data_IF_609707489370
#
_entry.id   IF_609707489370
#
_cell.length_a   1.000
_cell.length_b   1.000
_cell.length_c   1.000
_cell.angle_alpha   90.00
_cell.angle_beta   90.00
_cell.angle_gamma   90.00
#
_symmetry.space_group_name_H-M   'P 1'
#
loop_
_entity.id
_entity.type
_entity.pdbx_description
1 polymer ?
#
# COMPACT_ATOMS: atom_id res chain seq x y z
N UNK A 1 -27.65 47.08 -7.26
CA UNK A 1 -26.11 46.32 -7.90
C UNK A 1 -25.82 45.57 -6.97
N UNK A 2 -26.75 44.20 -7.12
CA UNK A 2 -26.30 42.96 -6.51
C UNK A 2 -24.90 42.25 -7.15
N UNK A 3 -23.96 41.80 -6.60
CA UNK A 3 -23.01 41.28 -7.09
C UNK A 3 -22.17 40.78 -6.11
N UNK A 4 -22.84 39.61 -5.68
CA UNK A 4 -21.66 38.84 -4.10
C UNK A 4 -19.99 38.83 -4.54
N UNK A 5 -19.18 38.90 -4.35
CA UNK A 5 -17.51 38.82 -4.35
C UNK A 5 -17.09 37.91 -3.98
N UNK A 6 -17.51 36.49 -4.39
CA UNK A 6 -16.83 34.93 -3.98
C UNK A 6 -15.88 35.04 -3.03
N UNK A 7 -16.06 34.92 -1.84
CA UNK A 7 -14.77 34.23 -0.99
C UNK A 7 -14.48 33.20 -1.56
N UNK A 8 -13.44 32.25 -1.68
CA UNK A 8 -12.03 31.53 -1.87
C UNK A 8 -12.84 30.36 -0.54
N UNK A 9 -12.95 29.07 -0.97
CA UNK A 9 -12.89 28.14 -0.35
C UNK A 9 -11.74 27.96 0.41
N UNK A 10 -11.62 26.90 1.68
CA UNK A 10 -10.19 27.26 1.82
C UNK A 10 -9.64 25.83 1.12
N UNK A 11 -8.66 25.98 0.85
CA UNK A 11 -7.87 25.51 0.41
C UNK A 11 -7.16 23.79 1.26
N UNK A 12 -8.48 23.43 1.38
CA UNK A 12 -7.92 21.51 2.37
C UNK A 12 -7.08 21.11 1.85
N UNK A 13 -5.97 20.89 1.93
CA UNK A 13 -4.42 19.97 1.84
C UNK A 13 -4.77 18.48 2.07
N UNK A 14 -6.07 18.25 0.80
CA UNK A 14 -5.96 16.82 0.79
C UNK A 14 -4.67 15.74 0.01
N UNK A 15 -4.21 15.35 0.95
CA UNK A 15 -2.84 14.64 0.55
C UNK A 15 -3.72 14.24 -1.35
N UNK A 16 -2.66 14.13 -2.02
CA UNK A 16 -2.84 14.02 -3.63
C UNK A 16 -3.23 12.50 -3.87
N UNK A 17 -2.83 11.50 -3.06
CA UNK A 17 -2.93 10.39 -2.92
C UNK A 17 -4.13 9.97 -1.97
N UNK A 18 -4.99 9.52 -2.31
CA UNK A 18 -6.37 8.31 -1.45
C UNK A 18 -5.50 7.08 -1.17
N UNK A 19 -4.83 6.26 -2.04
CA UNK A 19 -4.60 5.28 -1.55
C UNK A 19 -3.42 4.38 -2.35
N UNK A 20 -2.39 3.99 -1.29
CA UNK A 20 -0.91 3.82 -2.07
C UNK A 20 -0.95 2.09 -1.90
N UNK A 21 -0.02 1.65 -2.93
CA UNK A 21 0.11 0.07 -2.88
C UNK A 21 1.71 0.19 -2.53
N UNK A 22 2.11 -0.35 -1.02
CA UNK A 22 3.29 -0.56 -0.26
C UNK A 22 3.44 -2.38 -0.83
N UNK A 23 4.84 -2.49 -0.98
CA UNK A 23 5.35 -3.58 -1.73
C UNK A 23 6.75 -3.81 -0.60
N UNK A 24 6.71 -4.88 0.26
CA UNK A 24 7.38 -4.92 1.20
C UNK A 24 7.46 -6.81 1.20
N UNK A 25 8.78 -6.74 2.23
CA UNK A 25 8.69 -8.16 2.72
C UNK A 25 8.18 -8.84 3.70
N UNK A 26 7.37 -10.53 3.35
CA UNK A 26 6.96 -11.14 4.67
C UNK A 26 7.92 -11.39 6.08
N UNK A 27 9.45 -10.89 5.72
CA UNK A 27 10.09 -10.98 6.96
C UNK A 27 10.78 -9.66 7.20
N UNK A 28 10.84 -9.13 8.94
CA UNK A 28 11.26 -8.05 9.44
C UNK A 28 12.71 -7.57 8.99
N UNK A 29 13.56 -8.99 8.47
CA UNK A 29 14.84 -8.51 8.18
C UNK A 29 15.65 -8.69 9.44
N UNK A 30 17.22 -8.62 9.06
CA UNK A 30 17.78 -8.57 10.51
C UNK A 30 18.24 -7.09 11.01
N UNK A 31 17.58 -6.20 10.69
CA UNK A 31 18.02 -4.74 11.29
C UNK A 31 16.38 -4.33 11.74
N UNK A 32 16.49 -4.04 12.82
CA UNK A 32 15.63 -3.26 13.52
C UNK A 32 14.67 -2.11 12.34
N UNK A 33 16.12 -1.54 12.03
CA UNK A 33 15.63 -0.58 11.45
C UNK A 33 14.51 -0.76 9.97
N UNK A 34 14.61 -1.44 9.33
CA UNK A 34 13.39 -2.05 8.27
C UNK A 34 11.87 -2.16 8.76
N UNK A 35 12.12 -2.58 10.48
CA UNK A 35 10.69 -2.59 11.19
C UNK A 35 10.26 -1.13 11.07
N UNK A 36 11.20 -0.44 12.19
CA UNK A 36 11.25 0.89 11.93
C UNK A 36 10.77 1.57 10.89
N UNK A 37 11.20 1.45 9.89
CA UNK A 37 11.07 2.15 8.85
C UNK A 37 9.55 1.88 8.25
N UNK A 38 9.17 0.30 8.32
CA UNK A 38 7.77 0.22 8.18
C UNK A 38 6.60 0.63 9.19
N UNK A 39 7.03 1.18 10.09
CA UNK A 39 5.98 1.42 11.23
C UNK A 39 6.41 2.95 10.99
N UNK A 40 7.15 3.70 11.04
CA UNK A 40 7.11 5.20 10.64
C UNK A 40 6.29 5.44 8.99
N UNK A 41 6.38 4.58 8.21
CA UNK A 41 5.72 4.88 6.74
C UNK A 41 4.15 4.42 7.04
N UNK A 42 3.51 3.28 8.20
CA UNK A 42 2.49 3.14 8.58
C UNK A 42 1.76 4.55 9.34
N UNK A 43 2.44 5.16 10.14
CA UNK A 43 2.37 6.65 10.30
C UNK A 43 2.33 7.51 9.95
N UNK A 44 2.82 7.72 8.80
CA UNK A 44 2.68 8.88 7.91
C UNK A 44 1.93 8.89 7.03
N UNK A 45 1.26 7.38 6.42
CA UNK A 45 -0.08 6.95 5.36
C UNK A 45 -0.88 7.47 6.65
N UNK A 46 -1.48 7.30 8.34
CA UNK A 46 -2.21 7.19 8.50
C UNK A 46 -2.65 9.15 9.03
N UNK A 47 -1.49 9.73 9.09
CA UNK A 47 -1.01 11.34 9.81
C UNK A 47 -1.88 12.16 8.06
N UNK A 48 -1.56 11.28 7.38
CA UNK A 48 -2.05 12.00 6.00
C UNK A 48 -3.20 11.52 5.54
N UNK A 49 -4.19 10.76 6.26
CA UNK A 49 -5.63 9.84 5.62
C UNK A 49 -5.70 9.53 4.38
N UNK A 50 -4.17 8.20 4.48
CA UNK A 50 -3.85 7.87 2.90
C UNK A 50 -4.34 5.99 3.27
N UNK A 51 -5.20 5.34 2.85
CA UNK A 51 -5.57 4.16 2.56
C UNK A 51 -3.88 2.96 2.04
N UNK A 52 -4.03 1.95 2.76
CA UNK A 52 -2.87 1.19 2.06
C UNK A 52 -3.42 -0.05 1.40
N UNK A 53 -2.67 -0.48 0.14
CA UNK A 53 -2.67 -1.62 -0.28
C UNK A 53 -1.63 -2.63 -0.59
N UNK A 54 -1.67 -3.73 -0.24
CA UNK A 54 -0.43 -4.41 -0.32
C UNK A 54 -1.09 -6.14 -0.51
N UNK A 55 -0.16 -6.89 -0.15
CA UNK A 55 0.24 -8.48 -0.52
C UNK A 55 -0.37 -9.22 0.36
N UNK A 56 -0.95 -8.99 1.58
CA UNK A 56 -2.03 -9.39 2.35
C UNK A 56 -1.69 -10.30 3.19
N UNK A 57 -0.28 -10.13 3.61
CA UNK A 57 0.36 -11.19 4.31
C UNK A 57 0.72 -10.23 6.17
N UNK A 58 0.08 -11.31 7.11
CA UNK A 58 0.50 -10.91 8.24
C UNK A 58 1.72 -10.62 9.20
N UNK A 59 2.63 -11.67 8.78
CA UNK A 59 4.03 -11.42 9.15
C UNK A 59 4.94 -10.40 8.42
N UNK A 60 6.18 -10.61 8.69
CA UNK A 60 7.26 -9.20 8.37
C UNK A 60 6.63 -7.74 8.60
N UNK A 61 7.24 -7.08 7.52
CA UNK A 61 7.27 -5.84 7.25
C UNK A 61 5.77 -5.40 6.95
N UNK A 62 5.08 -6.80 6.32
CA UNK A 62 3.59 -6.15 5.71
C UNK A 62 2.87 -6.52 7.22
N UNK A 63 3.37 -7.41 7.86
CA UNK A 63 2.47 -7.10 9.13
C UNK A 63 2.55 -6.02 9.85
N UNK A 64 3.48 -5.50 10.25
CA UNK A 64 3.76 -4.24 10.75
C UNK A 64 3.20 -2.84 9.46
N UNK A 65 3.44 -3.02 8.68
CA UNK A 65 2.94 -1.42 7.91
C UNK A 65 0.91 -2.06 8.00
N UNK A 66 0.89 -3.13 7.95
CA UNK A 66 -0.42 -3.10 7.61
C UNK A 66 -1.48 -2.71 8.99
N UNK A 67 -0.71 -3.31 10.19
CA UNK A 67 -1.03 -3.37 11.50
C UNK A 67 -0.84 -1.79 11.68
N UNK A 68 0.01 -0.98 11.65
CA UNK A 68 -0.34 0.57 12.04
C UNK A 68 -1.00 1.32 11.18
N UNK A 69 -1.43 1.41 9.84
CA UNK A 69 -2.36 1.59 8.97
C UNK A 69 -3.82 1.43 10.01
N UNK A 70 -3.91 0.14 9.98
CA UNK A 70 -5.40 0.04 10.15
C UNK A 70 -5.52 0.07 11.96
N UNK A 71 -4.13 0.12 12.54
CA UNK A 71 -4.57 0.76 13.57
C UNK A 71 -4.80 2.30 14.43
N UNK A 72 -3.99 3.06 13.08
CA UNK A 72 -4.51 4.36 13.13
C UNK A 72 -5.60 4.96 12.23
N UNK A 73 -6.60 3.71 11.93
CA UNK A 73 -7.54 3.75 11.80
C UNK A 73 -8.06 4.17 10.27
N UNK A 74 -7.24 4.49 9.42
CA UNK A 74 -7.11 4.48 7.72
C UNK A 74 -7.35 2.59 7.46
N UNK A 75 -7.88 3.02 6.03
CA UNK A 75 -8.35 1.01 5.45
C UNK A 75 -6.93 0.45 4.78
N UNK A 76 -7.27 -0.44 5.17
CA UNK A 76 -6.23 -1.82 4.44
C UNK A 76 -6.84 -2.75 3.86
N UNK A 77 -6.29 -2.69 2.43
CA UNK A 77 -6.53 -3.55 1.63
C UNK A 77 -5.59 -4.70 1.49
N UNK A 78 -5.59 -5.98 1.82
CA UNK A 78 -4.39 -7.37 1.49
C UNK A 78 -5.32 -7.78 -0.21
N UNK A 79 -4.24 -7.95 -1.09
CA UNK A 79 -4.75 -8.83 -1.98
C UNK A 79 -3.66 -9.88 -1.98
N UNK A 80 -4.34 -11.26 -2.13
CA UNK A 80 -3.42 -12.68 -1.63
C UNK A 80 -4.39 -13.39 -2.73
N UNK A 81 -3.34 -14.55 -3.66
CA UNK A 81 -4.11 -15.78 -4.12
C UNK A 81 -4.35 -16.78 -2.98
N UNK A 82 -5.53 -17.45 -3.50
CA UNK A 82 -5.93 -17.97 -2.32
C UNK A 82 -5.10 -19.31 -2.03
N UNK A 83 -4.23 -19.53 -2.86
CA UNK A 83 -3.02 -20.65 -2.64
C UNK A 83 -2.24 -20.80 -1.75
N UNK A 84 -2.02 -19.14 -1.40
CA UNK A 84 -1.14 -18.54 -0.40
C UNK A 84 -1.55 -17.99 1.28
N UNK A 85 -2.65 -18.48 1.24
CA UNK A 85 -3.75 -18.16 2.52
C UNK A 85 -3.12 -18.65 3.60
N UNK A 86 -2.73 -19.56 3.45
CA UNK A 86 -2.57 -20.49 4.81
C UNK A 86 -0.87 -20.46 5.31
N UNK A 87 -0.13 -19.72 4.49
CA UNK A 87 0.79 -19.30 4.38
C UNK A 87 1.45 -18.22 4.98
N UNK A 88 0.76 -16.94 4.40
CA UNK A 88 0.65 -15.94 4.33
C UNK A 88 0.04 -15.10 5.61
N UNK A 89 -0.88 -15.44 5.87
CA UNK A 89 -2.09 -15.19 6.57
C UNK A 89 -2.22 -16.00 8.21
N UNK A 90 -1.32 -15.84 9.05
CA UNK A 90 -1.47 -16.49 10.69
C UNK A 90 -2.29 -15.60 11.32
N UNK A 91 -3.46 -16.27 11.75
CA UNK A 91 -4.47 -15.56 12.63
C UNK A 91 -5.61 -14.33 11.90
N UNK A 92 -5.62 -13.90 12.88
CA UNK A 92 -6.83 -12.83 11.53
C UNK A 92 -6.31 -12.15 10.35
N UNK A 93 -7.27 -11.41 9.89
CA UNK A 93 -6.57 -10.53 8.37
C UNK A 93 -6.36 -8.98 8.90
N UNK A 94 -5.75 -8.64 8.24
CA UNK A 94 -5.67 -6.89 8.83
C UNK A 94 -6.61 -6.32 7.92
N UNK A 95 -7.52 -6.11 8.33
CA UNK A 95 -8.25 -4.67 7.64
C UNK A 95 -9.12 -6.19 6.52
N UNK A 96 -9.58 -5.54 5.10
CA UNK A 96 -10.02 -5.94 3.99
C UNK A 96 -9.36 -7.23 3.29
N UNK A 97 -9.47 -8.32 3.01
CA UNK A 97 -8.81 -9.03 2.15
C UNK A 97 -9.34 -9.42 0.80
N UNK A 98 -8.69 -8.95 -0.21
CA UNK A 98 -9.60 -9.70 -1.60
C UNK A 98 -8.89 -10.95 -1.58
N UNK A 99 -9.40 -11.69 -2.05
CA UNK A 99 -8.64 -13.48 -2.70
C UNK A 99 -8.85 -13.47 -4.11
N UNK A 100 -7.63 -13.47 -4.98
CA UNK A 100 -7.50 -13.82 -6.24
C UNK A 100 -6.70 -15.16 -6.67
N UNK A 101 -7.10 -15.99 -7.87
CA UNK A 101 -6.96 -17.39 -8.28
C UNK A 101 -5.52 -17.20 -8.62
N UNK A 102 -4.43 -16.17 -9.08
CA UNK A 102 -2.78 -16.49 -8.77
C UNK A 102 -2.29 -15.12 -8.81
N UNK A 103 -1.11 -15.11 -8.80
CA UNK A 103 -0.25 -13.82 -8.71
C UNK A 103 -0.37 -12.79 -10.01
N UNK A 104 -0.69 -12.80 -11.37
CA UNK A 104 -0.97 -11.66 -12.10
C UNK A 104 -2.10 -11.05 -11.67
N UNK A 105 -3.24 -11.79 -11.38
CA UNK A 105 -4.47 -10.87 -10.62
C UNK A 105 -4.08 -10.24 -9.41
N UNK A 106 -3.45 -11.32 -8.50
CA UNK A 106 -2.66 -10.13 -7.21
C UNK A 106 -2.07 -8.92 -7.51
N UNK A 107 -1.43 -8.41 -8.82
CA UNK A 107 -0.54 -7.52 -8.98
C UNK A 107 -1.16 -6.47 -9.97
N UNK A 108 -2.00 -7.01 -10.64
CA UNK A 108 -3.37 -6.06 -11.55
C UNK A 108 -4.09 -5.68 -10.07
N UNK A 109 -4.55 -6.47 -9.51
CA UNK A 109 -5.60 -5.87 -8.32
C UNK A 109 -5.39 -4.99 -7.87
N UNK A 110 -3.85 -5.05 -6.99
CA UNK A 110 -2.90 -4.20 -5.97
C UNK A 110 -2.57 -3.08 -7.13
N UNK A 111 -2.34 -3.04 -8.33
CA UNK A 111 -1.96 -1.81 -8.87
C UNK A 111 -3.32 -0.94 -9.60
N UNK A 112 -4.24 -1.63 -9.71
CA UNK A 112 -5.98 -1.26 -10.09
C UNK A 112 -6.07 -0.42 -9.07
N UNK A 113 -6.00 -0.69 -7.67
CA UNK A 113 -6.36 -0.50 -6.53
C UNK A 113 -5.50 1.04 -6.10
N UNK A 114 -3.98 1.38 -6.04
CA UNK A 114 -2.96 2.49 -5.68
C UNK A 114 -2.91 3.62 -6.98
N UNK A 115 -2.80 4.24 -5.98
CA UNK A 115 -2.46 5.75 -6.83
C UNK A 115 -1.35 6.03 -7.15
N UNK A 116 -0.62 5.58 -6.18
CA UNK A 116 1.34 5.94 -5.64
C UNK A 116 1.63 4.23 -5.59
N UNK A 117 2.66 3.96 -6.03
CA UNK A 117 3.46 2.66 -5.17
C UNK A 117 4.81 3.20 -4.56
N UNK A 118 4.56 2.73 -3.12
CA UNK A 118 6.69 2.63 -2.86
C UNK A 118 6.79 0.84 -2.52
N UNK A 119 7.94 1.15 -1.87
CA UNK A 119 9.01 -0.31 -1.93
C UNK A 119 10.05 -0.02 -0.50
N UNK A 120 9.51 -0.88 0.46
CA UNK A 120 10.07 -1.12 1.65
C UNK A 120 11.32 -1.81 1.36
N UNK A 121 11.83 -2.90 2.13
CA UNK A 121 12.65 -3.37 1.96
C UNK A 121 12.33 -4.64 1.88
N UNK A 122 13.12 -5.65 1.00
CA UNK A 122 12.18 -7.26 1.05
C UNK A 122 12.90 -8.09 -0.11
N UNK A 123 12.27 -9.07 -0.21
CA UNK A 123 13.26 -9.92 -1.31
C UNK A 123 12.66 -10.07 -2.59
N UNK A 124 12.86 -10.90 -3.58
CA UNK A 124 12.70 -11.48 -4.72
C UNK A 124 11.15 -10.61 -4.93
N UNK A 125 10.18 -11.17 -4.13
CA UNK A 125 9.10 -11.17 -4.28
C UNK A 125 8.70 -9.27 -4.66
N UNK A 126 9.48 -8.81 -3.75
CA UNK A 126 9.06 -7.46 -3.76
C UNK A 126 9.93 -6.65 -4.93
N UNK A 127 10.98 -6.96 -5.14
CA UNK A 127 11.92 -6.84 -6.66
C UNK A 127 10.97 -7.02 -7.74
N UNK A 128 10.03 -8.12 -7.88
CA UNK A 128 8.97 -8.47 -9.08
C UNK A 128 8.41 -7.45 -8.95
N UNK A 129 7.09 -7.07 -8.56
CA UNK A 129 6.63 -6.19 -8.03
C UNK A 129 7.56 -4.88 -8.36
N UNK A 130 7.94 -4.46 -7.98
CA UNK A 130 8.72 -3.08 -7.86
C UNK A 130 8.87 -2.96 -9.65
N UNK A 131 9.48 -4.24 -10.14
CA UNK A 131 10.44 -3.96 -11.06
C UNK A 131 9.15 -4.26 -12.28
N UNK A 132 8.09 -5.03 -12.16
CA UNK A 132 7.00 -4.75 -13.25
C UNK A 132 6.03 -3.40 -12.94
N UNK A 133 6.18 -2.50 -12.17
CA UNK A 133 5.17 -1.33 -12.21
C UNK A 133 6.39 -0.13 -12.39
N UNK A 134 7.09 -0.66 -12.72
CA UNK A 134 8.18 0.43 -12.94
C UNK A 134 8.13 0.51 -14.83
N UNK A 135 8.06 -0.78 -15.12
CA UNK A 135 8.02 -1.26 -16.52
C UNK A 135 6.82 -0.62 -17.13
N UNK A 136 5.60 -0.99 -16.36
CA UNK A 136 4.39 -0.37 -16.74
C UNK A 136 4.34 0.75 -16.79
N UNK A 137 5.04 1.99 -15.88
CA UNK A 137 5.25 3.17 -16.19
C UNK A 137 5.91 3.59 -16.90
N UNK A 138 7.64 3.10 -17.58
CA UNK A 138 7.95 3.43 -18.45
C UNK A 138 7.02 3.30 -19.81
N UNK A 139 6.84 2.19 -20.04
CA UNK A 139 5.81 1.82 -21.26
C UNK A 139 4.65 2.42 -21.20
N UNK A 140 4.02 3.61 -20.52
CA UNK A 140 2.97 4.19 -20.61
C UNK A 140 1.34 3.75 -20.42
N UNK A 141 1.46 2.45 -19.60
CA UNK A 141 0.39 1.67 -19.07
C UNK A 141 -0.09 2.80 -18.04
N UNK A 142 0.50 2.94 -17.15
CA UNK A 142 0.29 4.25 -15.86
C UNK A 142 1.00 5.06 -15.82
N UNK A 143 0.55 6.64 -14.93
CA UNK A 143 1.57 7.13 -14.73
C UNK A 143 1.35 7.56 -13.00
N UNK A 144 1.49 6.45 -12.37
CA UNK A 144 1.12 6.74 -11.16
C UNK A 144 2.32 6.75 -10.83
N UNK A 145 3.38 7.71 -9.33
CA UNK A 145 4.05 7.57 -8.88
C UNK A 145 4.72 6.29 -8.67
N UNK A 146 6.42 5.95 -8.76
CA UNK A 146 7.05 5.13 -8.09
C UNK A 146 8.12 5.53 -7.01
N UNK A 147 7.87 5.15 -6.07
CA UNK A 147 9.16 5.64 -5.10
C UNK A 147 9.54 4.72 -3.79
#
# INVERSE_FOLDING_TARGET
MEGVEGTSAPNENKGRFKRICVFCGSRPGYKSTFSDAALELGKVLVDRKIDLVYGGGSAGLMGLVSQAVFNGGSNVLGVIPKALLPHEISGESIGEVKTVVDMHQRKAEMAKHAEAFIALPGGYGTMEELLEIISWSYLGIHHKPVR
#
